data_IF_937209025860
#
_entry.id   IF_937209025860
#
_cell.length_a   1.000
_cell.length_b   1.000
_cell.length_c   1.000
_cell.angle_alpha   90.00
_cell.angle_beta   90.00
_cell.angle_gamma   90.00
#
_symmetry.space_group_name_H-M   'P 1'
#
loop_
_entity.id
_entity.type
_entity.pdbx_description
1 polymer ?
#
# COMPACT_ATOMS: atom_id res chain seq x y z
N UNK A 1 17.41 -20.73 -10.16
CA UNK A 1 17.34 -20.22 -11.79
C UNK A 1 19.19 -20.19 -11.90
N UNK A 2 19.80 -21.12 -12.72
CA UNK A 2 20.78 -20.98 -12.50
C UNK A 2 21.58 -19.85 -13.61
N UNK A 3 22.53 -18.68 -13.05
CA UNK A 3 23.11 -18.02 -13.67
C UNK A 3 24.33 -18.73 -14.60
N UNK A 4 23.93 -18.27 -16.12
CA UNK A 4 24.63 -18.62 -17.17
C UNK A 4 25.55 -17.69 -18.08
N UNK A 5 25.98 -16.71 -17.53
CA UNK A 5 26.45 -15.90 -17.89
C UNK A 5 28.10 -16.27 -17.80
N UNK A 6 28.71 -16.83 -16.89
CA UNK A 6 29.69 -17.48 -16.90
C UNK A 6 30.42 -17.95 -18.37
N UNK A 7 29.26 -18.98 -18.33
CA UNK A 7 29.73 -20.03 -19.66
C UNK A 7 29.15 -18.63 -20.85
N UNK A 8 28.48 -18.44 -21.23
CA UNK A 8 28.17 -17.41 -22.25
C UNK A 8 29.23 -16.30 -22.18
N UNK A 9 30.18 -15.93 -21.10
CA UNK A 9 31.38 -15.38 -21.50
C UNK A 9 32.74 -16.05 -21.59
N UNK A 10 32.48 -17.40 -21.37
CA UNK A 10 33.26 -17.90 -22.05
C UNK A 10 33.48 -18.09 -23.20
N UNK A 11 31.88 -18.83 -24.19
CA UNK A 11 31.65 -18.58 -25.33
C UNK A 11 32.21 -17.42 -26.28
N UNK A 12 31.69 -16.12 -25.84
CA UNK A 12 31.82 -14.79 -26.70
C UNK A 12 33.79 -14.97 -26.55
N UNK A 13 34.55 -15.24 -25.78
CA UNK A 13 35.65 -14.96 -25.44
C UNK A 13 36.95 -15.89 -26.39
N UNK A 14 35.96 -16.99 -26.76
CA UNK A 14 36.55 -18.26 -27.58
C UNK A 14 36.17 -17.50 -29.12
N UNK A 15 35.28 -16.64 -29.31
CA UNK A 15 34.87 -16.29 -30.61
C UNK A 15 35.45 -14.92 -30.68
N UNK A 16 36.07 -14.56 -30.01
CA UNK A 16 36.82 -13.04 -30.14
C UNK A 16 36.00 -11.91 -29.91
N UNK A 17 34.68 -12.15 -29.62
CA UNK A 17 33.67 -11.07 -29.36
C UNK A 17 34.16 -10.60 -27.49
N UNK A 18 33.46 -9.41 -27.69
CA UNK A 18 33.73 -8.46 -26.28
C UNK A 18 32.81 -9.43 -25.09
N UNK A 19 33.15 -9.87 -23.88
CA UNK A 19 32.70 -10.18 -22.92
C UNK A 19 31.52 -9.15 -22.74
N UNK A 20 29.99 -9.83 -22.17
CA UNK A 20 29.02 -9.45 -21.80
C UNK A 20 29.81 -8.50 -20.59
N UNK A 21 29.53 -7.38 -20.33
CA UNK A 21 29.60 -6.81 -18.91
C UNK A 21 28.55 -7.30 -17.71
N UNK A 22 29.33 -7.64 -16.60
CA UNK A 22 29.23 -8.25 -15.68
C UNK A 22 28.33 -6.59 -15.03
N UNK A 23 27.05 -7.34 -14.95
CA UNK A 23 26.28 -6.01 -14.05
C UNK A 23 26.97 -5.54 -12.74
N UNK A 24 27.16 -4.11 -12.52
CA UNK A 24 27.41 -3.68 -11.39
C UNK A 24 26.93 -4.79 -10.24
N UNK A 25 27.99 -5.31 -9.37
CA UNK A 25 27.71 -5.73 -7.79
C UNK A 25 26.06 -5.25 -7.02
N UNK A 26 25.03 -5.47 -7.61
CA UNK A 26 23.53 -5.61 -6.96
C UNK A 26 23.59 -5.11 -5.59
N UNK A 27 24.37 -4.68 -4.95
CA UNK A 27 24.49 -4.46 -3.47
C UNK A 27 23.93 -3.44 -3.03
N UNK A 28 24.01 -1.93 -3.47
CA UNK A 28 23.55 -0.65 -2.92
C UNK A 28 22.35 -0.69 -3.76
N UNK A 29 21.85 -1.28 -4.65
CA UNK A 29 20.69 -1.10 -5.44
C UNK A 29 20.12 -2.01 -4.48
N UNK A 30 19.67 -3.34 -4.24
CA UNK A 30 18.79 -3.95 -3.65
C UNK A 30 18.72 -3.44 -2.58
N UNK A 31 18.76 -2.54 -1.68
CA UNK A 31 18.21 -1.97 -0.09
C UNK A 31 17.42 -0.73 -0.26
N UNK A 32 17.75 0.26 -1.72
CA UNK A 32 16.86 1.05 -1.68
C UNK A 32 15.81 0.54 -2.71
N UNK A 33 15.66 -0.45 -3.82
CA UNK A 33 14.64 -1.04 -4.35
C UNK A 33 14.18 -1.83 -3.02
N UNK A 34 14.28 -2.21 -2.16
CA UNK A 34 13.42 -3.34 -1.15
C UNK A 34 12.81 -1.86 -0.24
N UNK A 35 13.23 -0.96 0.08
CA UNK A 35 12.32 0.30 0.35
C UNK A 35 11.48 0.66 -0.09
N UNK A 36 11.29 1.26 -1.20
CA UNK A 36 10.55 1.83 -2.16
C UNK A 36 9.40 0.69 -2.34
N UNK A 37 9.86 -0.39 -2.46
CA UNK A 37 8.97 -1.96 -2.75
C UNK A 37 8.10 -2.19 -1.01
N UNK A 38 8.58 -2.41 0.06
CA UNK A 38 8.03 -1.81 0.82
C UNK A 38 7.25 -1.16 1.45
N UNK A 39 7.66 0.26 1.04
CA UNK A 39 6.59 1.41 1.05
C UNK A 39 5.31 1.46 -0.24
N UNK A 40 5.08 1.04 -1.24
CA UNK A 40 4.46 0.23 -1.81
C UNK A 40 3.62 -0.43 -1.48
N UNK A 41 3.93 -1.63 -1.01
CA UNK A 41 3.47 -2.86 -0.22
C UNK A 41 2.59 -1.91 1.10
N UNK A 42 3.21 -1.22 1.47
CA UNK A 42 2.27 -0.58 2.95
C UNK A 42 1.66 0.32 2.60
N UNK A 43 1.55 1.06 1.91
CA UNK A 43 0.30 1.98 1.15
C UNK A 43 -0.68 1.07 0.65
N UNK A 44 -0.20 0.09 -0.27
CA UNK A 44 -0.99 -0.83 -0.70
C UNK A 44 -2.14 -1.80 0.44
N UNK A 45 -1.30 -2.14 1.25
CA UNK A 45 -2.06 -2.50 2.65
C UNK A 45 -3.25 -1.90 3.45
N UNK A 46 -2.79 -0.44 3.57
CA UNK A 46 -3.15 0.30 4.26
C UNK A 46 -4.51 1.04 3.44
N UNK A 47 -4.78 1.25 2.09
CA UNK A 47 -5.75 1.33 1.39
C UNK A 47 -6.75 0.03 1.48
N UNK A 48 -6.35 -1.07 1.30
CA UNK A 48 -7.20 -2.31 1.32
C UNK A 48 -7.55 -2.57 2.91
N UNK A 49 -6.87 -2.16 3.64
CA UNK A 49 -7.44 -2.25 5.13
C UNK A 49 -8.50 -0.98 5.49
N UNK A 50 -8.54 0.05 5.16
CA UNK A 50 -9.39 1.72 4.98
C UNK A 50 -10.28 1.07 4.53
N UNK A 51 -10.37 0.71 3.14
CA UNK A 51 -11.45 -0.05 2.35
C UNK A 51 -12.70 -0.76 3.35
N UNK A 52 -11.75 -2.05 3.93
CA UNK A 52 -12.63 -3.42 4.10
C UNK A 52 -12.85 -2.55 5.96
N UNK A 53 -12.37 -1.69 6.26
CA UNK A 53 -13.21 -0.71 7.80
C UNK A 53 -13.94 -0.66 7.23
N UNK A 54 -14.32 0.98 6.04
CA UNK A 54 -15.23 1.73 5.57
C UNK A 54 -16.76 0.64 4.80
N UNK A 55 -16.13 -0.22 4.63
CA UNK A 55 -17.38 -1.45 4.61
C UNK A 55 -17.83 -2.20 5.52
N UNK A 56 -17.06 -2.71 6.41
CA UNK A 56 -17.42 -2.73 7.70
C UNK A 56 -18.32 -2.18 8.63
N UNK A 57 -17.88 -0.86 8.78
CA UNK A 57 -18.85 0.37 9.68
C UNK A 57 -20.43 0.80 8.58
N UNK A 58 -20.26 0.83 7.74
CA UNK A 58 -21.04 1.58 6.60
C UNK A 58 -22.71 1.20 6.93
N UNK A 59 -22.75 0.08 7.44
CA UNK A 59 -24.17 -0.46 7.83
C UNK A 59 -25.00 0.65 8.81
N UNK A 60 -23.84 0.56 10.20
CA UNK A 60 -23.95 0.99 11.40
C UNK A 60 -23.93 2.50 11.21
N UNK A 61 -23.08 2.89 10.44
CA UNK A 61 -23.29 4.55 10.65
C UNK A 61 -24.52 4.96 9.59
N UNK A 62 -24.93 4.24 7.97
CA UNK A 62 -25.84 4.91 7.48
C UNK A 62 -27.17 4.57 8.31
N UNK A 63 -27.48 3.45 8.91
CA UNK A 63 -28.21 3.51 9.92
C UNK A 63 -28.60 4.89 10.84
N UNK A 64 -29.42 5.57 10.18
CA UNK A 64 -30.35 6.67 10.52
C UNK A 64 -31.08 6.06 11.89
N UNK A 65 -30.81 6.31 12.84
CA UNK A 65 -31.84 5.64 13.81
C UNK A 65 -33.00 5.44 13.32
N UNK A 66 -33.31 3.93 13.45
CA UNK A 66 -34.29 3.38 13.17
C UNK A 66 -35.43 3.75 14.31
N UNK A 67 -36.08 4.41 13.89
CA UNK A 67 -37.32 4.22 13.83
C UNK A 67 -37.88 3.31 14.59
N UNK A 68 -38.72 3.27 15.95
CA UNK A 68 -38.94 2.27 16.97
C UNK A 68 -40.16 1.94 15.86
N UNK A 69 -40.23 1.14 15.04
CA UNK A 69 -41.07 0.33 14.14
C UNK A 69 -41.90 -0.54 15.43
N UNK A 70 -42.78 0.42 16.35
CA UNK A 70 -43.70 -0.77 17.33
C UNK A 70 -43.94 -1.91 16.93
N UNK A 71 -42.33 -3.01 17.95
CA UNK A 71 -42.73 -4.06 17.25
C UNK A 71 -43.80 -4.40 19.23
N UNK A 72 -44.88 -5.55 18.48
CA UNK A 72 -45.87 -5.94 19.45
C UNK A 72 -44.70 -6.45 20.27
N UNK A 73 -45.09 -6.37 21.48
CA UNK A 73 -43.92 -7.16 22.76
C UNK A 73 -44.74 -8.21 23.12
N UNK A 74 -43.42 -9.15 22.51
CA UNK A 74 -43.85 -10.44 23.03
C UNK A 74 -42.55 -11.60 22.02
N UNK A 75 -41.41 -11.45 22.57
CA UNK A 75 -40.15 -12.53 22.79
C UNK A 75 -39.06 -11.72 23.76
N UNK A 76 -39.40 -12.97 24.79
CA UNK A 76 -37.59 -12.74 25.26
C UNK A 76 -36.78 -13.39 25.05
N UNK A 77 -35.34 -12.71 24.26
CA UNK A 77 -34.14 -13.06 23.60
C UNK A 77 -33.93 -12.36 22.38
N UNK A 78 -32.67 -11.87 22.93
CA UNK A 78 -32.02 -11.50 21.36
C UNK A 78 -31.83 -10.04 21.26
N UNK A 79 -31.11 -9.43 22.25
CA UNK A 79 -30.57 -7.81 22.21
C UNK A 79 -29.05 -7.81 22.82
N UNK A 80 -27.86 -8.27 21.30
CA UNK A 80 -26.83 -8.37 21.85
C UNK A 80 -26.58 -8.04 20.28
N UNK A 81 -26.35 -6.50 19.81
CA UNK A 81 -25.16 -6.15 18.52
C UNK A 81 -25.49 -5.47 17.36
N UNK A 82 -26.74 -4.73 17.56
CA UNK A 82 -26.76 -3.97 16.33
C UNK A 82 -27.48 -2.17 16.50
N UNK A 83 -26.92 -1.77 17.94
CA UNK A 83 -26.82 -0.39 17.80
C UNK A 83 -26.83 0.79 17.18
N UNK A 84 -27.66 1.55 16.94
CA UNK A 84 -27.20 2.57 15.67
C UNK A 84 -26.24 3.55 16.41
N UNK A 85 -25.03 3.68 15.97
CA UNK A 85 -24.04 4.53 16.10
C UNK A 85 -24.68 6.25 16.32
N UNK A 86 -24.00 6.91 17.67
CA UNK A 86 -24.22 7.87 17.89
C UNK A 86 -23.41 9.17 16.68
N UNK A 87 -24.62 10.54 17.06
CA UNK A 87 -24.00 11.54 16.23
C UNK A 87 -22.25 11.79 16.69
N UNK A 88 -22.00 11.71 17.88
CA UNK A 88 -20.43 11.66 18.40
C UNK A 88 -19.25 10.79 18.15
N UNK A 89 -20.34 9.62 17.69
CA UNK A 89 -19.63 8.34 17.19
C UNK A 89 -19.37 8.07 15.60
N UNK A 90 -20.23 8.84 15.09
CA UNK A 90 -20.11 9.35 13.47
C UNK A 90 -18.30 10.19 13.36
N UNK A 91 -18.69 11.22 13.82
CA UNK A 91 -17.95 12.87 13.84
C UNK A 91 -16.66 11.91 14.31
N UNK A 92 -16.50 11.11 15.14
CA UNK A 92 -15.00 10.78 15.49
C UNK A 92 -14.66 9.64 14.55
N UNK A 93 -15.65 8.92 13.56
CA UNK A 93 -15.20 7.92 12.79
C UNK A 93 -14.88 8.62 11.38
N UNK A 94 -14.78 10.14 11.59
CA UNK A 94 -14.96 10.66 10.27
C UNK A 94 -13.46 11.52 10.37
N UNK A 95 -12.99 12.07 11.35
CA UNK A 95 -11.91 12.43 11.82
C UNK A 95 -11.10 11.46 11.98
N UNK A 96 -11.34 10.63 12.43
CA UNK A 96 -9.73 9.63 12.21
C UNK A 96 -9.94 8.65 11.28
N UNK A 97 -10.93 8.87 10.21
CA UNK A 97 -10.95 8.09 8.63
C UNK A 97 -10.04 9.64 8.23
N UNK A 98 -9.99 10.69 8.08
CA UNK A 98 -9.74 11.83 7.38
C UNK A 98 -8.49 12.01 7.54
N UNK A 99 -7.71 11.15 8.67
CA UNK A 99 -6.55 11.16 9.45
C UNK A 99 -5.65 10.43 8.73
N UNK A 100 -6.16 9.12 8.35
CA UNK A 100 -5.63 7.94 8.08
C UNK A 100 -5.39 7.98 6.05
N UNK A 101 -6.56 8.77 5.84
CA UNK A 101 -6.29 9.42 4.47
C UNK A 101 -5.65 10.54 4.15
N UNK A 102 -5.36 11.68 4.91
CA UNK A 102 -4.25 12.31 5.08
C UNK A 102 -2.70 11.77 5.35
N UNK A 103 -2.37 10.59 5.94
CA UNK A 103 -1.65 9.91 5.96
C UNK A 103 -1.28 9.03 5.01
N UNK A 104 -1.84 8.37 4.38
CA UNK A 104 -2.46 7.94 2.74
C UNK A 104 -1.45 8.80 1.71
N UNK A 105 -2.29 9.50 1.70
CA UNK A 105 -1.60 11.18 1.02
C UNK A 105 -0.24 11.10 0.46
N UNK A 106 -0.21 11.79 2.28
CA UNK A 106 1.71 12.02 2.41
C UNK A 106 2.51 10.94 1.55
N UNK A 107 2.19 9.67 2.37
CA UNK A 107 3.11 8.56 2.51
C UNK A 107 3.59 8.52 1.04
N UNK A 108 2.28 8.30 0.39
CA UNK A 108 1.75 8.70 -1.47
C UNK A 108 2.78 9.57 -1.92
N UNK A 109 2.77 10.66 -1.25
CA UNK A 109 3.64 12.08 -1.97
C UNK A 109 4.70 12.00 -2.23
N UNK A 110 5.35 11.23 -0.49
CA UNK A 110 7.03 11.31 -0.50
C UNK A 110 7.61 10.25 -1.41
N UNK A 111 6.76 8.58 -1.69
CA UNK A 111 6.95 7.29 -2.14
C UNK A 111 7.61 8.23 -3.84
N UNK A 112 6.54 9.07 -4.70
CA UNK A 112 6.64 9.74 -5.78
C UNK A 112 7.93 10.49 -5.67
N UNK A 113 7.95 11.33 -4.42
CA UNK A 113 8.87 12.47 -4.44
C UNK A 113 10.31 11.81 -4.58
N UNK A 114 10.93 10.66 -3.96
CA UNK A 114 11.36 9.47 -3.92
C UNK A 114 11.47 9.05 -5.24
N UNK A 115 11.11 8.44 -6.27
CA UNK A 115 11.16 8.15 -7.24
C UNK A 115 11.58 9.06 -8.35
N UNK A 116 10.71 10.38 -8.16
CA UNK A 116 11.42 11.36 -9.10
C UNK A 116 13.39 11.46 -8.99
N UNK A 117 13.44 11.75 -7.37
CA UNK A 117 14.68 12.09 -7.29
C UNK A 117 15.89 10.79 -8.06
N UNK A 118 15.25 9.78 -7.64
CA UNK A 118 16.12 8.35 -8.05
C UNK A 118 16.31 8.53 -9.97
N UNK A 119 14.88 8.82 -10.55
CA UNK A 119 15.28 9.01 -11.78
C UNK A 119 16.49 10.47 -12.49
N UNK A 120 16.15 11.37 -11.52
CA UNK A 120 16.99 12.65 -11.85
C UNK A 120 18.39 12.08 -11.80
N UNK A 121 18.67 11.35 -10.32
CA UNK A 121 20.09 10.90 -10.40
C UNK A 121 20.84 9.90 -11.22
N UNK A 122 19.97 8.92 -11.65
CA UNK A 122 20.21 7.94 -12.89
C UNK A 122 20.49 8.75 -14.40
N UNK A 123 19.68 9.71 -14.63
CA UNK A 123 19.92 10.53 -15.56
C UNK A 123 21.39 11.25 -15.29
N UNK A 124 21.30 12.08 -14.34
CA UNK A 124 22.58 13.20 -14.42
C UNK A 124 23.95 11.96 -14.26
N UNK A 125 23.82 10.87 -13.73
CA UNK A 125 25.42 9.88 -13.71
C UNK A 125 25.12 9.26 -15.27
N UNK A 126 24.05 8.92 -16.01
CA UNK A 126 23.96 8.93 -17.83
C UNK A 126 24.94 9.71 -18.23
N UNK A 127 24.18 11.13 -18.24
CA UNK A 127 25.03 12.54 -18.86
C UNK A 127 26.42 12.63 -18.53
N UNK A 128 26.88 11.94 -17.72
CA UNK A 128 28.61 12.37 -16.78
C UNK A 128 29.76 11.19 -17.97
#
# INVERSE_FOLDING_TARGET
>A
MTDLTPILNTLLSQHNKPPMPIPPTKQNYTTLTDEFLKEAYRITKHTKDLNTYLRKIRPQYLSLTSHPRHKPASAPGGKEGTGTLSDADRDQIDSSTSLVLHDLSNSIATLSSAEDLRHQAAESVLRR
#
